data_IF_684760506784
#
_entry.id   IF_684760506784
#
_cell.length_a   1.000
_cell.length_b   1.000
_cell.length_c   1.000
_cell.angle_alpha   90.00
_cell.angle_beta   90.00
_cell.angle_gamma   90.00
#
_symmetry.space_group_name_H-M   'P 1'
#
loop_
_entity.id
_entity.type
_entity.pdbx_description
1 polymer ?
#
# COMPACT_ATOMS: atom_id res chain seq x y z
N UNK A 1 -8.89 21.97 14.62
CA UNK A 1 -8.80 20.13 14.11
C UNK A 1 -7.60 19.90 13.47
N UNK A 2 -6.81 18.76 14.54
CA UNK A 2 -5.87 17.92 14.54
C UNK A 2 -6.25 16.85 12.89
N UNK A 3 -5.66 17.40 11.95
CA UNK A 3 -6.25 16.37 10.61
C UNK A 3 -5.65 15.55 10.65
N UNK A 4 -5.92 14.36 10.97
CA UNK A 4 -5.47 12.75 10.95
C UNK A 4 -4.49 12.48 10.23
N UNK A 5 -3.29 12.58 10.69
CA UNK A 5 -2.03 12.23 9.89
C UNK A 5 -2.33 11.41 8.81
N UNK A 6 -2.68 11.25 7.47
CA UNK A 6 -2.55 9.79 6.87
C UNK A 6 -1.52 9.17 6.73
N UNK A 7 -1.61 7.88 6.97
CA UNK A 7 -0.73 7.21 7.09
C UNK A 7 0.35 7.12 6.44
N UNK A 8 1.53 6.83 6.09
CA UNK A 8 2.78 6.59 5.36
C UNK A 8 3.07 5.53 4.44
N UNK A 9 3.15 4.36 5.25
CA UNK A 9 3.21 3.18 4.59
C UNK A 9 2.00 2.54 4.77
N UNK A 10 2.23 1.50 3.83
CA UNK A 10 1.22 0.71 3.46
C UNK A 10 1.15 -0.52 3.76
N UNK A 11 0.50 -1.33 4.90
CA UNK A 11 0.59 -3.19 4.92
C UNK A 11 0.09 -3.78 4.03
N UNK A 12 -0.26 -5.29 3.90
CA UNK A 12 -0.68 -6.17 3.12
C UNK A 12 -2.28 -5.75 3.43
N UNK A 13 -2.52 -5.50 5.09
CA UNK A 13 -3.88 -5.34 5.19
C UNK A 13 -4.73 -4.39 4.17
N UNK A 14 -3.75 -3.34 4.51
CA UNK A 14 -4.55 -2.28 3.74
C UNK A 14 -4.61 -2.32 2.41
N UNK A 15 -3.85 -3.52 1.42
CA UNK A 15 -3.52 -4.14 0.16
C UNK A 15 -4.74 -4.65 -0.05
N UNK A 16 -5.00 -5.62 1.01
CA UNK A 16 -6.23 -6.82 0.70
C UNK A 16 -7.58 -5.88 0.55
N UNK A 17 -7.63 -4.90 1.87
CA UNK A 17 -8.79 -3.93 1.53
C UNK A 17 -9.00 -3.41 0.17
N UNK A 18 -7.87 -2.43 -0.04
CA UNK A 18 -7.57 -1.87 -1.36
C UNK A 18 -8.17 -2.03 -2.63
N UNK A 19 -7.28 -3.73 -2.59
CA UNK A 19 -7.76 -4.28 -3.73
C UNK A 19 -9.03 -5.22 -4.23
N UNK A 20 -9.46 -5.69 -2.65
CA UNK A 20 -10.72 -6.92 -2.88
C UNK A 20 -9.76 -8.24 -2.74
N UNK A 21 -8.90 -8.47 -2.16
CA UNK A 21 -8.06 -9.74 -2.16
C UNK A 21 -7.55 -10.31 -0.85
N UNK A 22 -7.60 -10.98 -0.76
CA UNK A 22 -6.68 -12.37 0.43
C UNK A 22 -5.69 -11.80 0.98
N UNK A 23 -5.54 -11.84 2.28
CA UNK A 23 -4.43 -11.52 2.93
C UNK A 23 -3.23 -11.97 2.09
N UNK A 24 -3.19 -12.86 2.02
CA UNK A 24 -2.40 -14.08 1.29
C UNK A 24 -1.83 -13.27 0.13
N UNK A 25 -2.92 -12.71 -1.11
CA UNK A 25 -2.49 -12.49 -2.16
C UNK A 25 -2.06 -11.07 -1.77
N UNK A 26 -2.42 -10.10 -1.27
CA UNK A 26 -1.84 -9.09 -1.06
C UNK A 26 -0.37 -8.99 0.05
N UNK A 27 0.03 -9.78 0.24
CA UNK A 27 1.37 -9.99 0.82
C UNK A 27 2.43 -10.44 -0.35
N UNK A 28 1.82 -11.10 -1.15
CA UNK A 28 2.41 -10.93 -2.48
C UNK A 28 2.41 -9.98 -3.19
N UNK A 29 1.02 -9.22 -3.47
CA UNK A 29 1.55 -7.91 -4.18
C UNK A 29 2.48 -6.78 -3.55
N UNK A 30 2.23 -6.91 -2.30
CA UNK A 30 3.02 -6.07 -1.30
C UNK A 30 4.82 -6.48 -1.65
N UNK A 31 5.18 -7.85 -1.50
CA UNK A 31 6.26 -8.18 -1.95
C UNK A 31 6.63 -7.65 -3.35
N UNK A 32 6.05 -8.31 -4.34
CA UNK A 32 6.09 -7.95 -5.73
C UNK A 32 6.87 -6.32 -5.89
N UNK A 33 6.05 -5.62 -5.38
CA UNK A 33 5.93 -3.73 -5.19
C UNK A 33 7.74 -3.81 -4.89
N UNK A 34 7.28 -4.45 -3.31
CA UNK A 34 8.91 -3.83 -2.90
C UNK A 34 9.98 -4.74 -3.64
N UNK A 35 10.03 -5.71 -4.32
CA UNK A 35 10.90 -6.27 -5.09
C UNK A 35 11.56 -5.24 -6.23
N UNK A 36 10.34 -4.72 -7.28
CA UNK A 36 10.57 -3.89 -8.20
C UNK A 36 11.44 -2.24 -7.78
N UNK A 37 10.56 -1.93 -6.79
CA UNK A 37 11.97 -0.94 -6.59
C UNK A 37 12.86 -1.09 -5.96
N UNK A 38 13.65 -2.41 -5.60
CA UNK A 38 14.89 -3.02 -4.95
C UNK A 38 15.08 -2.85 -3.15
N UNK A 39 13.82 -2.87 -2.95
CA UNK A 39 13.51 -2.75 -1.56
C UNK A 39 14.18 -3.88 -0.53
N UNK A 40 14.48 -3.39 0.37
CA UNK A 40 14.89 -4.69 1.64
C UNK A 40 14.24 -5.03 2.36
N UNK A 41 14.10 -6.31 2.78
CA UNK A 41 12.85 -7.19 3.79
C UNK A 41 12.72 -5.72 5.07
N UNK A 42 13.37 -5.60 5.85
CA UNK A 42 13.30 -4.22 6.19
C UNK A 42 12.37 -3.06 5.94
N UNK A 43 12.27 -2.83 5.01
CA UNK A 43 12.27 -1.10 4.30
C UNK A 43 10.71 -1.44 3.74
N UNK A 44 9.83 -0.87 4.45
CA UNK A 44 8.58 -0.65 3.63
C UNK A 44 8.17 0.03 2.63
N UNK A 45 6.81 -0.46 1.33
CA UNK A 45 6.24 0.68 0.84
C UNK A 45 5.56 1.53 1.69
N UNK A 46 5.88 3.18 0.85
CA UNK A 46 4.76 4.50 1.31
C UNK A 46 3.42 3.75 0.10
N UNK A 47 2.50 4.51 0.37
CA UNK A 47 0.79 4.36 -0.14
C UNK A 47 1.70 5.05 -1.60
N UNK A 48 2.28 6.14 -1.68
CA UNK A 48 2.50 6.32 -2.72
C UNK A 48 3.45 5.37 -3.74
N UNK A 49 4.50 4.98 -3.23
CA UNK A 49 5.31 4.21 -4.02
C UNK A 49 4.14 2.61 -4.59
N UNK A 50 3.45 2.19 -3.76
CA UNK A 50 2.08 1.33 -4.21
C UNK A 50 1.11 1.61 -4.87
N UNK A 51 0.53 2.95 -5.06
CA UNK A 51 -0.09 3.75 -6.12
C UNK A 51 0.63 3.64 -7.41
N UNK A 52 2.12 4.58 -7.43
CA UNK A 52 2.75 4.52 -8.37
C UNK A 52 3.15 2.80 -9.49
N UNK A 53 3.12 1.97 -8.28
CA UNK A 53 3.56 0.47 -8.95
C UNK A 53 2.27 -0.24 -9.97
N UNK A 54 0.80 0.19 -8.86
CA UNK A 54 -0.15 -0.27 -9.66
C UNK A 54 -0.68 0.53 -10.18
N UNK A 55 -0.27 1.82 -10.84
CA UNK A 55 -0.77 3.01 -11.72
C UNK A 55 -2.47 3.35 -10.86
N UNK A 56 -2.44 3.31 -9.49
CA UNK A 56 -4.12 3.58 -9.09
C UNK A 56 -3.52 5.11 -8.21
N UNK A 57 -4.49 5.84 -8.39
CA UNK A 57 -4.61 7.32 -7.52
C UNK A 57 -4.40 6.79 -5.90
N UNK A 58 -3.79 7.74 -5.54
CA UNK A 58 -3.00 7.79 -3.96
C UNK A 58 -4.32 8.59 -3.61
N UNK A 59 -5.11 9.13 -3.68
CA UNK A 59 -6.15 9.57 -2.95
C UNK A 59 -7.51 8.91 -2.89
N UNK A 60 -7.65 8.28 -3.75
CA UNK A 60 -8.61 6.95 -3.56
C UNK A 60 -7.73 5.85 -2.85
N UNK A 61 -6.62 5.22 -2.68
CA UNK A 61 -6.42 4.58 -1.90
C UNK A 61 -6.54 4.98 -0.25
N UNK A 62 -6.22 6.31 -0.31
CA UNK A 62 -6.67 6.49 1.48
C UNK A 62 -8.24 7.05 1.60
N UNK A 63 -9.27 7.27 0.65
CA UNK A 63 -10.64 6.75 1.09
C UNK A 63 -11.08 5.78 0.96
N UNK A 64 -10.45 4.78 0.22
CA UNK A 64 -10.76 3.36 0.88
C UNK A 64 -10.83 2.41 2.44
N UNK A 65 -9.64 3.15 2.75
CA UNK A 65 -9.40 2.82 4.10
C UNK A 65 -10.00 4.09 5.67
N UNK A 66 -10.50 5.01 5.40
CA UNK A 66 -11.18 6.05 6.38
C UNK A 66 -12.45 5.60 6.24
#
# INVERSE_FOLDING_TARGET
>A
MLKKSKRLCISPKDIAIILDISLRQANRRYNQAKDAYGRLRHQHLTFREFAEYYGLPLDELYERLN
#
